data_IF_391559715978
#
_entry.id   IF_391559715978
#
_cell.length_a   1.000
_cell.length_b   1.000
_cell.length_c   1.000
_cell.angle_alpha   90.00
_cell.angle_beta   90.00
_cell.angle_gamma   90.00
#
_symmetry.space_group_name_H-M   'P 1'
#
loop_
_entity.id
_entity.type
_entity.pdbx_description
1 polymer ?
#
# COMPACT_ATOMS: atom_id res chain seq x y z
N UNK A 1 -2.95 17.27 -12.89
CA UNK A 1 -4.19 17.33 -11.59
C UNK A 1 -4.56 18.94 -11.35
N UNK A 2 -5.56 19.40 -11.92
CA UNK A 2 -5.64 20.80 -12.40
C UNK A 2 -5.63 21.02 -10.95
N UNK A 3 -4.87 22.52 -10.52
CA UNK A 3 -5.00 22.66 -9.09
C UNK A 3 -6.73 23.39 -8.31
N UNK A 4 -7.38 23.57 -9.44
CA UNK A 4 -8.72 23.99 -8.89
C UNK A 4 -9.30 22.61 -9.03
N UNK A 5 -8.98 21.88 -8.61
CA UNK A 5 -9.65 20.34 -8.03
C UNK A 5 -9.22 19.48 -6.88
N UNK A 6 -7.65 20.43 -6.60
CA UNK A 6 -7.35 20.26 -5.24
C UNK A 6 -7.92 20.46 -4.00
N UNK A 7 -8.63 20.11 -3.34
CA UNK A 7 -9.04 19.97 -2.00
C UNK A 7 -8.28 19.44 -1.27
N UNK A 8 -7.62 20.30 -0.25
CA UNK A 8 -6.85 20.06 0.99
C UNK A 8 -7.70 19.45 1.74
N UNK A 9 -7.85 18.09 2.17
CA UNK A 9 -9.25 17.60 3.70
C UNK A 9 -8.30 17.76 4.51
N UNK A 10 -7.12 17.12 4.70
CA UNK A 10 -6.36 16.70 6.00
C UNK A 10 -5.38 17.37 6.24
N UNK A 11 -4.50 18.24 7.08
CA UNK A 11 -3.26 18.63 7.79
C UNK A 11 -3.17 17.82 8.40
N UNK A 12 -2.09 17.08 8.89
CA UNK A 12 -1.88 16.33 10.36
C UNK A 12 -0.63 17.10 10.52
N UNK A 13 -0.42 18.25 11.30
CA UNK A 13 0.71 19.21 12.02
C UNK A 13 1.27 18.15 13.01
N UNK A 14 2.66 18.34 13.22
CA UNK A 14 3.50 17.65 13.60
C UNK A 14 4.99 17.28 13.75
N UNK A 15 5.94 17.35 14.77
CA UNK A 15 7.35 16.72 14.52
C UNK A 15 7.67 15.65 14.07
N UNK A 16 6.91 14.37 14.25
CA UNK A 16 6.62 13.15 13.80
C UNK A 16 5.56 12.68 13.00
N UNK A 17 6.44 12.01 12.22
CA UNK A 17 5.18 11.20 11.13
C UNK A 17 4.13 10.29 12.07
N UNK A 18 2.80 10.19 11.41
CA UNK A 18 1.29 9.74 12.19
C UNK A 18 1.86 8.00 11.95
N UNK A 19 2.95 7.28 11.00
CA UNK A 19 2.61 6.29 11.00
C UNK A 19 1.81 5.39 10.34
N UNK A 20 1.40 4.06 11.30
CA UNK A 20 0.08 3.34 11.56
C UNK A 20 -0.98 3.83 11.98
N UNK A 21 -0.83 4.96 13.17
CA UNK A 21 -1.96 5.75 13.18
C UNK A 21 -2.78 7.45 12.14
N UNK A 22 -2.11 7.11 11.17
CA UNK A 22 -2.73 7.62 10.13
C UNK A 22 -4.20 7.27 9.66
N UNK A 23 -4.53 5.76 10.00
CA UNK A 23 -5.86 5.83 10.16
C UNK A 23 -7.00 6.21 11.15
N UNK A 24 -6.75 6.24 12.35
CA UNK A 24 -7.55 7.91 13.35
C UNK A 24 -7.50 9.11 12.46
N UNK A 25 -6.96 9.40 11.78
CA UNK A 25 -6.96 10.54 10.92
C UNK A 25 -7.66 10.41 9.97
N UNK A 26 -7.77 9.29 9.37
CA UNK A 26 -8.72 9.06 8.19
C UNK A 26 -10.29 8.52 8.34
N UNK A 27 -10.25 8.35 9.94
CA UNK A 27 -11.72 8.03 10.08
C UNK A 27 -12.96 8.86 9.93
N UNK A 28 -12.86 10.40 9.84
CA UNK A 28 -13.71 11.27 9.29
C UNK A 28 -14.11 10.43 7.90
N UNK A 29 -13.14 11.08 7.25
CA UNK A 29 -12.92 10.40 6.02
C UNK A 29 -13.52 9.70 5.13
N UNK A 30 -13.12 8.72 5.96
CA UNK A 30 -13.55 6.96 5.54
C UNK A 30 -15.36 6.69 5.63
N UNK A 31 -15.61 7.67 7.12
CA UNK A 31 -17.23 7.88 7.56
C UNK A 31 -17.96 8.40 6.14
N UNK A 32 -17.16 9.55 6.06
CA UNK A 32 -18.09 10.23 4.71
C UNK A 32 -18.05 9.42 3.09
N UNK A 33 -17.03 8.90 2.66
CA UNK A 33 -16.84 7.74 1.94
C UNK A 33 -18.23 6.57 1.64
N UNK A 34 -18.80 6.15 3.38
CA UNK A 34 -19.73 5.56 3.57
C UNK A 34 -20.65 6.20 3.19
N UNK A 35 -20.82 7.34 3.90
CA UNK A 35 -22.05 7.84 3.89
C UNK A 35 -22.50 8.04 1.82
N UNK A 36 -21.46 8.44 1.29
CA UNK A 36 -21.64 9.50 0.07
C UNK A 36 -21.89 7.82 -0.80
N UNK A 37 -21.66 6.67 -0.53
CA UNK A 37 -21.59 5.62 -1.50
C UNK A 37 -23.22 5.05 -0.91
N UNK A 38 -23.23 4.92 0.54
CA UNK A 38 -25.03 4.02 0.53
C UNK A 38 -25.82 5.19 1.04
N UNK A 39 -25.97 6.21 1.28
CA UNK A 39 -27.20 7.10 1.53
C UNK A 39 -27.18 7.85 0.39
N UNK A 40 -25.99 8.18 -0.62
CA UNK A 40 -25.96 9.25 -1.35
C UNK A 40 -26.42 10.95 -1.25
N UNK A 41 -25.49 11.72 -1.43
CA UNK A 41 -25.51 13.00 -1.37
C UNK A 41 -26.73 13.55 -2.00
N UNK A 42 -27.44 14.44 -1.42
CA UNK A 42 -28.41 15.69 -2.71
C UNK A 42 -27.06 16.55 -3.12
N UNK A 43 -27.09 17.19 -4.21
CA UNK A 43 -26.09 17.67 -4.95
C UNK A 43 -26.58 18.87 -5.73
N UNK A 44 -26.40 20.25 -5.45
CA UNK A 44 -26.93 21.25 -6.40
C UNK A 44 -26.05 20.89 -7.96
N UNK A 45 -26.84 21.39 -9.05
CA UNK A 45 -26.49 21.18 -10.12
C UNK A 45 -26.03 22.67 -10.94
N UNK A 46 -25.56 23.33 -10.44
CA UNK A 46 -25.74 24.84 -10.91
C UNK A 46 -26.22 25.36 -12.40
N UNK A 47 -25.54 24.17 -13.44
CA UNK A 47 -25.84 24.73 -14.50
C UNK A 47 -27.48 24.09 -14.52
N UNK A 48 -27.76 23.18 -14.65
CA UNK A 48 -29.38 22.58 -14.10
C UNK A 48 -30.37 23.28 -13.56
N UNK A 49 -30.16 24.35 -12.73
CA UNK A 49 -30.70 24.38 -10.80
C UNK A 49 -31.57 23.25 -10.66
N UNK A 50 -31.06 22.19 -10.70
CA UNK A 50 -31.87 20.85 -10.00
C UNK A 50 -30.67 20.14 -9.16
N UNK A 51 -31.70 19.34 -8.19
CA UNK A 51 -30.79 18.66 -7.38
C UNK A 51 -30.84 17.33 -7.56
N UNK A 52 -29.82 16.22 -7.81
CA UNK A 52 -29.39 15.18 -7.43
C UNK A 52 -28.67 14.17 -6.54
N UNK A 53 -28.96 13.26 -6.45
CA UNK A 53 -28.46 12.05 -5.68
C UNK A 53 -27.04 11.69 -6.00
N UNK A 54 -25.71 12.18 -6.04
CA UNK A 54 -24.58 12.16 -6.04
C UNK A 54 -24.20 11.01 -5.64
N UNK A 55 -23.16 9.56 -5.94
CA UNK A 55 -22.68 8.92 -5.52
C UNK A 55 -21.03 8.96 -5.47
N UNK A 56 -20.18 8.66 -4.86
CA UNK A 56 -18.85 9.07 -5.01
C UNK A 56 -18.45 8.01 -4.26
N UNK A 57 -16.88 7.18 -5.08
CA UNK A 57 -16.12 6.28 -4.74
C UNK A 57 -14.15 6.40 -4.57
N UNK A 58 -13.81 6.32 -3.69
CA UNK A 58 -12.65 6.22 -3.70
C UNK A 58 -11.88 5.08 -4.99
N UNK A 59 -11.57 5.88 -6.09
CA UNK A 59 -10.97 4.39 -6.51
C UNK A 59 -9.39 4.30 -7.02
N UNK A 60 -8.64 5.44 -6.21
CA UNK A 60 -6.99 5.23 -5.93
C UNK A 60 -6.53 6.15 -4.88
N UNK A 61 -5.62 5.31 -4.03
CA UNK A 61 -4.72 6.59 -3.43
C UNK A 61 -3.55 6.37 -4.33
N UNK A 62 -2.76 7.82 -4.11
CA UNK A 62 -1.34 8.44 -4.24
C UNK A 62 -0.32 8.61 -3.36
N UNK A 63 0.24 7.87 -3.58
CA UNK A 63 1.23 7.42 -2.19
C UNK A 63 2.92 7.62 -2.62
N UNK A 64 3.74 8.01 -1.98
CA UNK A 64 4.97 7.59 -2.23
C UNK A 64 5.47 5.92 -1.03
N UNK A 65 6.73 6.19 -1.30
CA UNK A 65 6.84 4.71 -0.84
C UNK A 65 6.71 4.28 0.49
N UNK A 66 7.22 5.53 1.74
CA UNK A 66 6.39 5.50 2.87
C UNK A 66 5.07 6.10 3.37
N UNK A 67 4.50 7.14 2.87
CA UNK A 67 3.12 7.07 2.24
C UNK A 67 2.32 5.72 2.10
N UNK A 68 2.58 4.56 0.96
CA UNK A 68 2.00 3.37 0.69
C UNK A 68 2.62 2.75 2.27
N UNK A 69 3.18 2.45 2.70
CA UNK A 69 3.67 1.69 3.80
C UNK A 69 2.47 2.64 4.79
N UNK A 70 2.37 3.08 5.60
CA UNK A 70 1.28 3.63 5.85
C UNK A 70 -0.11 4.00 5.65
N UNK A 71 -0.53 3.97 4.80
CA UNK A 71 -1.59 3.61 4.11
C UNK A 71 -2.04 2.29 4.12
N UNK A 72 -1.66 1.13 3.53
CA UNK A 72 -1.28 0.08 3.30
C UNK A 72 -1.07 -0.86 5.04
N UNK A 73 -0.23 -0.31 4.97
CA UNK A 73 0.42 -1.39 6.65
C UNK A 73 1.32 -2.37 5.90
N UNK A 74 1.49 -2.63 4.62
CA UNK A 74 2.43 -2.85 4.12
C UNK A 74 4.23 -2.75 4.16
N UNK A 75 4.94 -3.61 4.40
CA UNK A 75 6.32 -2.79 4.81
C UNK A 75 7.37 -2.57 3.54
N UNK A 76 7.25 -1.53 3.00
CA UNK A 76 8.33 -1.21 1.68
C UNK A 76 9.44 -0.89 2.40
N UNK A 77 10.30 -1.96 2.94
CA UNK A 77 11.65 -1.77 4.06
C UNK A 77 12.20 -3.37 4.56
N UNK A 78 13.46 -3.40 4.08
CA UNK A 78 14.51 -4.48 4.64
C UNK A 78 13.95 -5.80 3.80
N UNK A 79 13.51 -7.36 3.85
CA UNK A 79 13.49 -8.23 3.01
C UNK A 79 12.19 -8.22 2.26
N UNK A 80 10.93 -7.44 2.60
CA UNK A 80 9.50 -7.48 1.98
C UNK A 80 8.86 -5.90 1.54
N UNK A 81 10.56 -5.36 1.01
CA UNK A 81 10.08 -3.78 0.40
C UNK A 81 9.81 -3.52 -0.71
N UNK A 82 9.30 -5.16 -1.66
CA UNK A 82 9.02 -4.89 -2.91
C UNK A 82 6.88 -4.95 -2.29
N UNK A 83 6.15 -4.17 -2.79
CA UNK A 83 4.78 -4.37 -2.87
C UNK A 83 4.14 -5.98 -3.84
N UNK A 84 4.75 -5.32 -4.71
CA UNK A 84 4.51 -6.12 -6.39
C UNK A 84 5.12 -7.58 -5.97
N UNK A 85 6.47 -8.15 -5.18
CA UNK A 85 6.44 -9.30 -5.20
C UNK A 85 5.73 -10.04 -3.70
N UNK A 86 5.90 -9.16 -2.61
CA UNK A 86 5.17 -9.37 -1.52
C UNK A 86 6.29 -10.55 -0.95
N UNK A 87 5.47 -11.32 -0.31
CA UNK A 87 6.58 -12.39 0.45
C UNK A 87 8.02 -13.21 -0.76
N UNK A 88 7.46 -13.28 -1.76
CA UNK A 88 8.59 -13.87 -2.94
C UNK A 88 9.50 -12.61 -3.67
N UNK A 89 9.49 -11.48 -2.41
CA UNK A 89 10.60 -10.36 -2.58
C UNK A 89 11.99 -10.78 -2.50
N UNK A 90 12.70 -11.07 -3.76
CA UNK A 90 14.06 -11.84 -3.99
C UNK A 90 15.05 -10.51 -3.19
N UNK A 91 15.58 -10.94 -1.78
CA UNK A 91 16.40 -9.89 -0.86
C UNK A 91 17.33 -10.94 -0.63
N UNK A 92 18.81 -10.18 -0.62
CA UNK A 92 19.61 -10.66 0.12
C UNK A 92 20.05 -9.19 0.98
N UNK A 93 20.91 -9.95 2.39
CA UNK A 93 21.29 -9.10 3.79
C UNK A 93 22.73 -9.17 3.49
N UNK A 94 23.07 -7.77 3.63
CA UNK A 94 24.62 -7.58 3.58
C UNK A 94 24.76 -7.22 5.30
N UNK A 95 25.49 -8.39 5.92
CA UNK A 95 25.60 -8.03 7.48
C UNK A 95 26.37 -7.13 7.64
N UNK A 96 27.57 -6.66 7.37
CA UNK A 96 28.63 -5.84 7.09
C UNK A 96 27.86 -4.38 7.57
N UNK A 97 27.12 -4.28 6.46
CA UNK A 97 26.77 -2.69 6.52
C UNK A 97 25.69 -3.04 6.54
N UNK A 98 24.66 -3.83 7.21
CA UNK A 98 23.09 -3.84 7.51
C UNK A 98 22.50 -3.13 6.74
N UNK A 99 22.79 -3.48 5.20
CA UNK A 99 21.78 -3.01 4.09
C UNK A 99 21.04 -4.49 2.99
N UNK A 100 20.08 -3.99 2.53
CA UNK A 100 19.34 -4.93 1.89
C UNK A 100 19.65 -4.63 0.36
N UNK A 101 19.73 -5.41 -0.75
CA UNK A 101 19.73 -5.53 -1.62
C UNK A 101 18.63 -6.66 -2.33
N UNK A 102 18.23 -5.94 -3.75
CA UNK A 102 17.07 -6.30 -4.42
C UNK A 102 17.26 -6.89 -5.75
N UNK A 103 17.96 -8.35 -6.20
CA UNK A 103 18.38 -8.88 -7.17
C UNK A 103 17.36 -9.58 -7.90
N UNK A 104 16.21 -9.73 -7.34
CA UNK A 104 15.44 -10.56 -8.42
C UNK A 104 14.51 -9.99 -9.37
N UNK A 105 15.25 -9.28 -9.80
CA UNK A 105 14.48 -7.81 -10.92
C UNK A 105 14.56 -8.95 -12.40
N UNK A 106 15.47 -9.71 -12.50
CA UNK A 106 15.57 -10.79 -13.92
C UNK A 106 14.41 -11.36 -13.77
N UNK A 107 13.69 -11.85 -12.88
CA UNK A 107 12.44 -12.90 -12.81
C UNK A 107 11.19 -12.13 -13.76
N UNK A 108 11.05 -10.77 -14.32
CA UNK A 108 10.32 -9.93 -14.25
C UNK A 108 10.40 -10.11 -16.30
N UNK A 109 11.42 -10.40 -16.38
CA UNK A 109 11.99 -10.96 -17.83
C UNK A 109 11.30 -11.76 -18.50
N UNK A 110 10.97 -11.85 -19.97
CA UNK A 110 10.66 -13.16 -21.33
C UNK A 110 11.74 -13.97 -20.45
N UNK A 111 11.16 -15.23 -20.28
CA UNK A 111 11.74 -16.82 -19.67
C UNK A 111 12.88 -17.43 -20.80
N UNK A 112 13.07 -16.96 -21.82
CA UNK A 112 13.60 -17.08 -22.88
C UNK A 112 15.06 -15.77 -23.12
N UNK A 113 14.90 -14.46 -21.93
CA UNK A 113 15.01 -13.39 -22.30
C UNK A 113 16.93 -13.44 -22.08
N UNK A 114 17.61 -13.26 -22.98
CA UNK A 114 19.59 -13.73 -22.62
C UNK A 114 20.02 -13.26 -20.79
N UNK A 115 19.55 -12.16 -20.73
CA UNK A 115 19.53 -11.63 -19.63
C UNK A 115 19.48 -12.69 -18.31
N UNK A 116 18.81 -13.46 -18.33
CA UNK A 116 18.58 -14.41 -17.13
C UNK A 116 19.59 -15.50 -16.97
N UNK A 117 20.23 -15.74 -18.35
CA UNK A 117 21.19 -16.34 -18.25
C UNK A 117 22.83 -15.97 -18.05
N UNK A 118 22.89 -14.67 -18.48
CA UNK A 118 24.02 -14.07 -18.47
C UNK A 118 24.62 -14.12 -16.24
N UNK A 119 25.31 -14.82 -16.29
CA UNK A 119 25.50 -14.55 -15.10
C UNK A 119 26.88 -13.69 -14.48
N UNK A 120 27.60 -13.49 -15.88
CA UNK A 120 28.91 -12.78 -15.53
C UNK A 120 28.33 -11.32 -14.86
N UNK A 121 27.41 -10.56 -15.98
CA UNK A 121 27.22 -9.43 -15.48
C UNK A 121 26.33 -9.38 -14.48
N UNK A 122 25.71 -10.25 -13.61
CA UNK A 122 24.74 -9.98 -12.79
C UNK A 122 25.28 -10.49 -11.94
N UNK A 123 24.52 -11.38 -10.70
CA UNK A 123 24.73 -12.37 -9.46
C UNK A 123 25.12 -13.58 -9.15
N UNK A 124 25.96 -14.09 -10.43
CA UNK A 124 26.39 -15.18 -10.88
C UNK A 124 25.27 -16.79 -10.95
N UNK A 125 24.42 -16.17 -11.39
CA UNK A 125 23.35 -17.14 -10.82
C UNK A 125 22.38 -17.43 -12.41
N UNK A 126 21.98 -18.36 -13.02
CA UNK A 126 21.03 -18.42 -14.10
C UNK A 126 19.68 -17.69 -13.10
N UNK A 127 18.65 -16.86 -14.07
CA UNK A 127 17.18 -16.82 -13.53
C UNK A 127 16.35 -17.47 -13.76
N UNK A 128 15.68 -18.61 -13.33
CA UNK A 128 14.87 -19.23 -14.32
C UNK A 128 13.34 -19.44 -13.08
N UNK A 129 13.42 -18.38 -12.31
CA UNK A 129 12.05 -18.60 -11.42
C UNK A 129 11.32 -17.22 -12.64
N UNK A 130 9.95 -18.09 -12.64
CA UNK A 130 8.85 -17.24 -12.79
C UNK A 130 8.55 -15.91 -11.93
N UNK A 131 8.00 -14.52 -12.73
CA UNK A 131 7.34 -13.12 -12.19
C UNK A 131 6.70 -13.59 -10.82
N UNK A 132 7.09 -13.08 -9.57
CA UNK A 132 6.13 -13.40 -8.55
C UNK A 132 4.63 -12.80 -9.20
N UNK A 133 3.77 -13.53 -8.79
CA UNK A 133 2.23 -12.88 -8.87
C UNK A 133 1.88 -12.26 -7.70
N UNK A 134 0.93 -10.94 -7.46
CA UNK A 134 0.52 -10.15 -6.93
C UNK A 134 -0.46 -10.12 -6.23
N UNK A 135 -0.50 -10.31 -4.72
CA UNK A 135 -1.83 -10.79 -4.02
C UNK A 135 -2.85 -9.51 -4.80
N UNK A 136 -3.65 -10.70 -4.72
CA UNK A 136 -5.19 -9.66 -4.99
C UNK A 136 -5.66 -9.30 -3.74
N UNK A 137 -6.83 -8.25 -4.11
CA UNK A 137 -7.47 -7.18 -2.58
C UNK A 137 -7.64 -8.39 -2.42
N UNK A 138 -8.38 -9.36 -2.78
CA UNK A 138 -9.31 -10.56 -2.19
C UNK A 138 -8.18 -11.08 -1.36
N UNK A 139 -7.68 -11.55 -1.44
CA UNK A 139 -6.61 -12.09 -0.81
C UNK A 139 -6.22 -11.57 0.20
N UNK A 140 -5.55 -10.27 -0.07
CA UNK A 140 -5.29 -9.10 1.05
C UNK A 140 -6.37 -9.16 2.19
N UNK A 141 -7.41 -9.08 1.94
CA UNK A 141 -8.35 -9.01 3.03
C UNK A 141 -8.45 -10.22 3.34
N UNK A 142 -8.83 -11.30 2.97
CA UNK A 142 -8.58 -12.92 3.68
C UNK A 142 -7.89 -12.83 4.43
N UNK A 143 -5.93 -12.36 4.39
CA UNK A 143 -5.14 -12.94 4.59
C UNK A 143 -5.17 -11.66 6.15
N UNK A 144 -5.94 -10.72 6.53
CA UNK A 144 -6.37 -9.17 7.29
C UNK A 144 -7.16 -9.19 8.06
N UNK A 145 -8.20 -10.12 7.46
CA UNK A 145 -9.81 -10.49 7.95
C UNK A 145 -10.01 -9.93 9.95
N UNK A 146 -8.97 -11.06 10.55
CA UNK A 146 -8.98 -10.91 11.64
C UNK A 146 -8.03 -10.13 12.62
N UNK A 147 -6.91 -9.24 11.78
CA UNK A 147 -6.14 -8.25 12.23
C UNK A 147 -6.45 -7.14 13.03
N UNK A 148 -6.28 -7.49 14.71
CA UNK A 148 -6.65 -6.29 15.18
C UNK A 148 -5.30 -5.41 15.40
N UNK A 149 -5.47 -3.99 14.46
CA UNK A 149 -5.24 -2.86 14.99
C UNK A 149 -4.60 -2.19 16.19
N UNK A 150 -3.93 -2.19 16.62
CA UNK A 150 -2.97 -1.20 17.84
C UNK A 150 -2.79 -0.30 17.41
N UNK A 151 -3.04 0.82 18.11
CA UNK A 151 -2.89 2.35 17.42
C UNK A 151 -2.18 2.80 18.69
N UNK A 152 -0.96 4.01 18.47
CA UNK A 152 -0.30 4.69 19.45
C UNK A 152 1.09 4.55 19.50
N UNK A 153 1.95 5.62 19.98
CA UNK A 153 3.11 5.62 20.03
C UNK A 153 3.94 4.56 20.79
N UNK A 154 3.34 3.72 22.19
CA UNK A 154 3.70 3.36 22.69
C UNK A 154 3.91 1.58 22.58
N UNK A 155 3.94 1.69 21.25
CA UNK A 155 3.36 -0.14 21.24
C UNK A 155 4.87 -0.71 21.54
N UNK A 156 5.18 -1.64 21.41
CA UNK A 156 6.03 -2.72 21.29
C UNK A 156 6.85 -2.41 20.10
N UNK A 157 7.91 -2.61 19.76
CA UNK A 157 8.66 -3.58 18.08
C UNK A 157 7.79 -4.67 18.27
N UNK A 158 6.71 -4.75 17.22
CA UNK A 158 6.33 -6.24 16.45
C UNK A 158 8.13 -6.71 16.09
N UNK A 159 8.23 -7.95 16.78
CA UNK A 159 9.28 -9.16 16.49
C UNK A 159 9.30 -9.48 14.43
N UNK A 160 10.24 -9.07 13.95
CA UNK A 160 10.36 -9.52 11.92
C UNK A 160 10.21 -10.64 12.56
N UNK A 161 8.67 -11.66 12.31
CA UNK A 161 8.36 -12.77 12.34
C UNK A 161 8.20 -13.53 10.39
N UNK A 162 8.87 -12.66 9.83
CA UNK A 162 8.57 -12.80 8.90
C UNK A 162 7.04 -12.28 8.06
N UNK A 163 6.07 -11.77 8.86
CA UNK A 163 5.18 -10.95 8.59
C UNK A 163 5.62 -9.68 8.05
N UNK A 164 5.10 -9.08 7.11
CA UNK A 164 5.88 -7.98 5.90
C UNK A 164 4.33 -6.71 6.51
N UNK A 165 2.99 -7.50 7.15
CA UNK A 165 2.45 -6.48 7.82
C UNK A 165 2.29 -5.70 8.86
N UNK A 166 1.69 -4.54 9.11
CA UNK A 166 1.89 -3.63 10.38
C UNK A 166 0.17 -3.45 11.09
N UNK A 167 -0.06 -3.47 10.36
CA UNK A 167 -1.90 -3.36 10.47
C UNK A 167 -2.64 -3.78 9.27
N UNK A 168 -4.07 -3.84 8.85
CA UNK A 168 -5.01 -3.81 8.20
C UNK A 168 -5.35 -2.60 7.81
N UNK A 169 -5.39 -1.96 6.44
CA UNK A 169 -5.68 -0.56 6.29
C UNK A 169 -7.37 -0.19 6.34
N UNK A 170 -7.41 1.14 6.85
CA UNK A 170 -9.29 1.50 7.18
C UNK A 170 -9.60 1.65 5.97
N UNK A 171 -8.77 2.02 4.68
CA UNK A 171 -9.38 1.52 3.34
C UNK A 171 -10.35 -0.03 3.09
N UNK A 172 -9.77 -0.67 3.57
CA UNK A 172 -10.52 -2.14 3.42
C UNK A 172 -12.05 -2.73 4.22
N UNK A 173 -12.12 -0.92 5.05
CA UNK A 173 -13.51 -1.12 5.67
C UNK A 173 -14.29 -0.65 4.74
N UNK A 174 -14.34 -0.34 3.60
CA UNK A 174 -15.22 -0.02 2.34
C UNK A 174 -15.78 -1.02 1.60
N UNK A 175 -17.06 -1.02 1.31
CA UNK A 175 -18.04 -1.97 1.28
C UNK A 175 -18.01 -2.06 -0.54
N UNK A 176 -17.56 -1.38 -1.10
CA UNK A 176 -17.43 -1.37 -2.62
C UNK A 176 -15.79 -1.75 -3.54
#
# INVERSE_FOLDING_TARGET
>A
MKSEFLMLSLLILGPASPGNDIDVYLQPLIEELKDLWCNRLDTDNATKKETFKMYATLRSTTSDFPGYAMLSGYSTKGKFACPYCHYETGHRFLSNNNKSFYMAHRRFLDADHPWRYDTKAFDRETEERAAPEPLTGFEIEELLKDWKNNFGKLQPKKKNDGCPWRKSSIFHTLVY
#
